data_IF_842824993554
#
_entry.id   IF_842824993554
#
_cell.length_a   1.000
_cell.length_b   1.000
_cell.length_c   1.000
_cell.angle_alpha   90.00
_cell.angle_beta   90.00
_cell.angle_gamma   90.00
#
_symmetry.space_group_name_H-M   'P 1'
#
loop_
_entity.id
_entity.type
_entity.pdbx_description
1 polymer ?
#
# COMPACT_ATOMS: atom_id res chain seq x y z
N UNK A 1 -20.61 -5.26 -25.50
CA UNK A 1 -19.67 -5.58 -25.49
C UNK A 1 -18.43 -5.19 -25.28
N UNK A 2 -17.36 -4.81 -24.48
CA UNK A 2 -15.94 -4.27 -24.11
C UNK A 2 -15.39 -4.92 -25.90
N UNK A 3 -14.93 -3.65 -26.42
CA UNK A 3 -13.96 -4.40 -27.71
C UNK A 3 -12.34 -4.77 -26.98
N UNK A 4 -12.14 -4.78 -27.91
CA UNK A 4 -9.84 -5.06 -27.94
C UNK A 4 -9.39 -3.87 -27.33
N UNK A 5 -10.12 -2.91 -28.41
CA UNK A 5 -9.65 -1.55 -28.00
C UNK A 5 -9.72 -1.09 -26.87
N UNK A 6 -10.80 -1.15 -26.39
CA UNK A 6 -11.70 -0.57 -25.05
C UNK A 6 -10.95 -1.28 -23.79
N UNK A 7 -9.85 -2.69 -23.81
CA UNK A 7 -9.61 -3.39 -22.90
C UNK A 7 -8.07 -2.89 -22.98
N UNK A 8 -7.32 -2.59 -24.32
CA UNK A 8 -5.94 -2.37 -24.34
C UNK A 8 -6.16 -0.79 -23.80
N UNK A 9 -7.36 0.21 -23.91
CA UNK A 9 -6.89 1.63 -23.17
C UNK A 9 -7.20 1.74 -21.74
N UNK A 10 -8.02 0.61 -21.26
CA UNK A 10 -8.30 0.25 -19.72
C UNK A 10 -6.63 -0.56 -19.17
N UNK A 11 -6.41 -1.45 -19.61
CA UNK A 11 -4.80 -1.97 -19.45
C UNK A 11 -3.44 -0.98 -19.12
N UNK A 12 -4.10 -0.15 -19.90
CA UNK A 12 -2.91 1.10 -19.97
C UNK A 12 -3.38 2.22 -18.80
N UNK A 13 -4.68 2.66 -18.74
CA UNK A 13 -4.92 3.37 -17.27
C UNK A 13 -4.89 2.90 -16.38
N UNK A 14 -4.96 1.07 -16.04
CA UNK A 14 -4.16 0.68 -14.78
C UNK A 14 -3.05 0.68 -14.64
N UNK A 15 -1.81 0.46 -15.76
CA UNK A 15 -0.71 1.21 -15.39
C UNK A 15 -0.42 2.85 -15.33
N UNK A 16 -0.89 3.36 -15.71
CA UNK A 16 -0.67 5.14 -15.35
C UNK A 16 -1.52 5.08 -13.48
N UNK A 17 -2.42 4.02 -13.34
CA UNK A 17 -2.63 4.13 -12.04
C UNK A 17 -1.70 3.70 -10.98
N UNK A 18 -0.98 2.56 -11.25
CA UNK A 18 0.18 3.00 -10.78
C UNK A 18 1.45 3.42 -10.59
N UNK A 19 1.52 4.33 -11.14
CA UNK A 19 2.55 5.54 -10.76
C UNK A 19 2.41 6.60 -9.95
N UNK A 20 0.66 6.48 -9.12
CA UNK A 20 0.64 7.09 -8.07
C UNK A 20 0.92 6.55 -6.80
N UNK A 21 1.41 5.13 -6.86
CA UNK A 21 1.09 4.20 -5.79
C UNK A 21 2.75 5.45 -5.03
N UNK A 22 2.46 5.02 -3.07
CA UNK A 22 3.01 6.13 -2.47
C UNK A 22 3.17 7.28 -2.52
N UNK A 23 2.43 7.89 -3.25
CA UNK A 23 2.12 9.42 -3.19
C UNK A 23 0.83 10.02 -2.82
N UNK A 24 -0.27 9.23 -3.34
CA UNK A 24 -1.79 9.60 -3.55
C UNK A 24 -2.64 9.45 -1.85
N UNK A 25 -1.76 8.80 -1.24
CA UNK A 25 -2.57 8.81 0.25
C UNK A 25 -2.73 9.56 1.11
N UNK A 26 -4.27 10.35 1.50
CA UNK A 26 -5.13 8.92 1.46
C UNK A 26 -6.13 8.35 0.70
N UNK A 27 -6.12 9.02 -0.36
CA UNK A 27 -6.51 8.68 -1.88
C UNK A 27 -6.47 7.35 -2.47
N UNK A 28 -7.23 7.12 -3.65
CA UNK A 28 -7.04 5.68 -4.30
C UNK A 28 -5.79 5.80 -5.50
N UNK A 29 -4.67 5.25 -5.85
CA UNK A 29 -4.49 5.54 -6.90
C UNK A 29 -5.34 5.17 -8.40
N UNK A 30 -5.86 5.96 -9.19
CA UNK A 30 -6.28 6.54 -10.49
C UNK A 30 -5.98 6.50 -11.95
N UNK A 31 -6.00 6.28 -12.66
CA UNK A 31 -5.29 6.12 -13.95
C UNK A 31 -6.80 6.68 -14.88
N UNK A 32 -6.62 7.52 -15.76
CA UNK A 32 -7.46 7.61 -16.97
C UNK A 32 -6.93 8.01 -18.87
N UNK A 33 -7.18 7.46 -19.28
CA UNK A 33 -7.09 7.10 -20.54
C UNK A 33 -8.61 8.02 -21.28
N UNK A 34 -7.90 8.93 -21.99
CA UNK A 34 -9.56 9.56 -23.08
C UNK A 34 -8.95 9.28 -24.79
N UNK A 35 -10.06 8.26 -25.48
CA UNK A 35 -9.95 8.54 -26.80
C UNK A 35 -10.71 9.76 -27.64
N UNK A 36 -10.51 9.78 -28.49
CA UNK A 36 -11.77 10.73 -29.53
C UNK A 36 -12.50 9.94 -30.19
N UNK A 37 -14.02 10.84 -30.73
CA UNK A 37 -14.59 10.02 -31.42
C UNK A 37 -14.08 8.67 -32.54
N UNK A 38 -12.82 9.30 -32.86
CA UNK A 38 -12.39 7.67 -33.92
C UNK A 38 -12.11 6.78 -33.16
N UNK A 39 -11.92 6.81 -31.66
CA UNK A 39 -10.80 6.04 -30.85
C UNK A 39 -9.42 5.75 -31.03
N UNK A 40 -8.94 7.26 -31.48
CA UNK A 40 -7.43 7.70 -30.90
C UNK A 40 -7.47 7.98 -29.92
N UNK A 41 -6.14 7.72 -28.81
CA UNK A 41 -5.87 8.03 -28.04
C UNK A 41 -5.48 9.62 -27.97
N UNK A 42 -5.93 10.35 -27.18
CA UNK A 42 -6.03 12.17 -27.17
C UNK A 42 -5.25 12.26 -25.84
N UNK A 43 -5.57 11.82 -24.96
CA UNK A 43 -5.17 12.19 -23.51
C UNK A 43 -4.87 10.44 -22.12
N UNK A 44 -3.80 11.48 -21.60
CA UNK A 44 -3.78 10.07 -20.25
C UNK A 44 -3.44 10.81 -19.09
N UNK A 45 -3.97 10.55 -17.97
CA UNK A 45 -3.39 10.83 -16.83
C UNK A 45 -3.63 10.08 -15.43
N UNK A 46 -3.03 10.54 -14.22
CA UNK A 46 -3.07 9.37 -13.50
C UNK A 46 -3.08 10.56 -12.55
N UNK A 47 -3.57 9.72 -10.87
CA UNK A 47 -3.33 10.78 -9.78
C UNK A 47 -2.17 11.26 -8.90
N UNK A 48 -1.16 12.22 -9.02
CA UNK A 48 -0.20 12.10 -8.68
C UNK A 48 0.48 11.91 -7.40
N UNK A 49 -0.59 12.90 -6.58
CA UNK A 49 -0.04 13.59 -5.38
C UNK A 49 -1.76 13.88 -4.39
N UNK A 50 -1.43 13.17 -3.41
CA UNK A 50 -2.26 13.95 -2.26
C UNK A 50 -2.97 15.47 -2.29
N UNK A 51 -4.13 16.23 -2.73
CA UNK A 51 -4.96 17.56 -2.95
C UNK A 51 -4.73 17.60 -4.22
N UNK A 52 -4.06 16.92 -5.25
CA UNK A 52 -3.71 17.35 -6.53
C UNK A 52 -4.57 16.75 -7.39
N UNK A 53 -4.99 17.31 -8.81
CA UNK A 53 -5.51 17.39 -9.62
C UNK A 53 -5.90 15.56 -10.00
N UNK A 54 -7.07 15.07 -10.10
CA UNK A 54 -7.38 13.56 -10.04
C UNK A 54 -7.05 13.18 -11.84
N UNK A 55 -6.97 12.14 -12.07
CA UNK A 55 -6.39 11.33 -13.20
C UNK A 55 -7.17 11.85 -14.59
N UNK A 56 -8.45 11.98 -14.22
CA UNK A 56 -9.42 12.58 -15.48
C UNK A 56 -9.39 13.93 -15.59
N UNK A 57 -8.54 14.62 -15.13
CA UNK A 57 -8.06 16.27 -15.14
C UNK A 57 -7.05 16.55 -15.85
N UNK A 58 -5.96 15.43 -15.45
CA UNK A 58 -5.15 15.49 -16.62
C UNK A 58 -5.07 15.13 -17.69
N UNK A 59 -5.68 14.22 -17.75
CA UNK A 59 -6.46 13.10 -19.51
C UNK A 59 -7.18 13.93 -20.31
N UNK A 60 -7.76 15.20 -19.28
CA UNK A 60 -8.81 16.13 -20.04
C UNK A 60 -7.99 16.99 -20.42
N UNK A 61 -7.27 17.54 -19.81
CA UNK A 61 -5.87 18.61 -20.22
C UNK A 61 -5.19 18.51 -21.32
N UNK A 62 -4.72 17.55 -21.29
CA UNK A 62 -4.11 16.80 -22.42
C UNK A 62 -4.75 16.80 -23.96
N UNK A 63 -6.19 16.15 -23.35
CA UNK A 63 -6.75 16.02 -25.14
C UNK A 63 -7.61 17.25 -25.30
N UNK A 64 -7.65 18.37 -24.36
CA UNK A 64 -7.99 19.56 -25.27
C UNK A 64 -9.36 19.58 -26.08
N UNK A 65 -9.86 19.99 -26.93
CA UNK A 65 -10.94 19.75 -27.40
C UNK A 65 -10.79 18.62 -28.36
N UNK A 66 -10.01 17.37 -28.24
CA UNK A 66 -10.24 16.53 -28.65
C UNK A 66 -10.87 15.30 -28.06
N UNK A 67 -11.03 15.77 -26.71
CA UNK A 67 -12.35 15.04 -25.89
C UNK A 67 -13.78 14.75 -26.26
N UNK A 68 -13.98 15.81 -26.99
CA UNK A 68 -15.49 16.05 -27.47
C UNK A 68 -16.12 14.96 -28.31
N UNK A 69 -17.12 14.05 -27.84
CA UNK A 69 -17.76 13.35 -28.46
C UNK A 69 -16.88 11.53 -27.99
N UNK A 70 -15.93 11.73 -27.26
CA UNK A 70 -14.79 10.25 -27.30
C UNK A 70 -15.20 9.39 -26.13
N UNK A 71 -14.53 8.75 -25.53
CA UNK A 71 -14.81 7.70 -24.29
C UNK A 71 -13.42 7.93 -23.50
N UNK A 72 -13.51 8.23 -22.41
CA UNK A 72 -13.56 7.61 -21.05
C UNK A 72 -12.55 6.87 -20.15
N UNK A 73 -11.60 6.44 -19.81
CA UNK A 73 -11.26 4.77 -19.26
C UNK A 73 -10.63 5.23 -18.18
N UNK A 74 -11.71 5.10 -16.90
CA UNK A 74 -10.74 5.34 -15.70
C UNK A 74 -10.84 4.28 -15.01
N UNK A 75 -10.03 3.48 -14.12
CA UNK A 75 -9.33 3.02 -13.21
C UNK A 75 -10.51 2.53 -11.83
N UNK A 76 -11.14 3.95 -11.48
CA UNK A 76 -11.93 3.85 -10.61
C UNK A 76 -13.33 4.79 -11.01
N UNK A 77 -14.34 4.29 -10.14
CA UNK A 77 -15.51 5.31 -10.18
C UNK A 77 -15.35 6.94 -10.31
N UNK A 78 -15.74 7.80 -11.65
CA UNK A 78 -15.07 9.21 -11.75
C UNK A 78 -16.19 9.86 -10.15
N UNK A 79 -15.36 10.76 -9.58
CA UNK A 79 -15.93 10.98 -8.20
C UNK A 79 -17.19 12.54 -8.31
N UNK A 80 -18.10 12.32 -7.61
CA UNK A 80 -19.36 13.28 -7.52
C UNK A 80 -19.42 14.26 -6.63
N UNK A 81 -18.18 13.92 -5.90
CA UNK A 81 -18.17 15.38 -4.47
C UNK A 81 -17.27 16.34 -4.97
N UNK A 82 -18.06 17.81 -4.68
CA UNK A 82 -17.18 18.97 -4.31
C UNK A 82 -16.06 18.97 -3.95
N UNK A 83 -14.47 18.65 -3.98
CA UNK A 83 -13.10 18.54 -3.20
C UNK A 83 -12.43 20.24 -3.47
N UNK A 84 -11.75 19.74 -3.23
CA UNK A 84 -10.25 20.92 -4.16
C UNK A 84 -10.28 20.83 -5.09
N UNK A 85 -10.70 20.25 -5.92
CA UNK A 85 -11.49 20.34 -7.63
C UNK A 85 -12.84 20.22 -7.45
N UNK A 86 -13.83 20.26 -8.61
CA UNK A 86 -15.06 20.22 -8.68
C UNK A 86 -14.97 18.66 -9.05
N UNK A 87 -16.61 18.16 -9.49
CA UNK A 87 -16.46 16.62 -9.76
C UNK A 87 -15.83 16.42 -10.87
N UNK A 88 -15.08 14.74 -10.47
CA UNK A 88 -14.20 14.49 -12.33
C UNK A 88 -15.91 13.81 -12.86
N UNK A 89 -16.95 13.81 -12.60
CA UNK A 89 -18.17 13.39 -13.46
C UNK A 89 -19.14 14.90 -14.45
N UNK A 90 -18.65 15.70 -13.50
CA UNK A 90 -19.12 17.25 -13.90
C UNK A 90 -17.98 17.51 -15.26
N UNK A 91 -16.51 17.61 -14.74
CA UNK A 91 -15.63 17.92 -15.71
C UNK A 91 -15.55 16.68 -16.84
N UNK A 92 -16.00 16.02 -17.08
CA UNK A 92 -16.17 15.06 -18.09
C UNK A 92 -17.12 15.16 -18.97
N UNK A 93 -18.37 15.69 -18.25
CA UNK A 93 -19.66 15.83 -18.75
C UNK A 93 -19.50 17.76 -19.66
N UNK A 94 -18.77 18.52 -19.25
CA UNK A 94 -18.61 19.62 -19.78
C UNK A 94 -17.57 19.63 -20.68
N UNK A 95 -16.56 18.88 -20.98
CA UNK A 95 -15.57 18.43 -21.65
C UNK A 95 -16.32 17.66 -23.41
N UNK A 96 -17.65 16.95 -22.85
CA UNK A 96 -18.08 16.60 -24.02
C UNK A 96 -18.28 15.04 -24.40
N UNK A 97 -17.81 14.53 -22.97
CA UNK A 97 -17.18 13.07 -23.34
C UNK A 97 -18.69 12.66 -23.74
N UNK A 98 -18.67 11.53 -24.43
CA UNK A 98 -19.96 11.11 -25.41
C UNK A 98 -20.11 9.32 -24.16
N UNK A 99 -18.61 8.33 -23.84
CA UNK A 99 -18.85 7.57 -22.86
C UNK A 99 -17.85 6.99 -22.05
N UNK A 100 -18.30 6.76 -20.93
CA UNK A 100 -17.44 6.63 -19.55
C UNK A 100 -17.12 5.52 -19.54
N UNK A 101 -15.95 4.25 -19.58
CA UNK A 101 -15.87 3.22 -18.82
C UNK A 101 -15.14 2.95 -17.96
N UNK A 102 -15.69 2.81 -16.95
CA UNK A 102 -15.12 2.78 -15.27
C UNK A 102 -15.15 1.54 -14.87
N UNK A 103 -13.22 0.77 -14.65
CA UNK A 103 -13.02 -0.60 -13.66
C UNK A 103 -14.02 -0.94 -12.65
N UNK A 104 -13.68 -0.13 -12.24
CA UNK A 104 -14.35 -0.71 -10.26
C UNK A 104 -15.39 0.78 -9.72
N UNK A 105 -16.49 0.31 -8.81
CA UNK A 105 -17.50 1.08 -8.42
C UNK A 105 -16.38 1.90 -6.64
N UNK A 106 -17.01 2.62 -6.89
CA UNK A 106 -15.66 3.83 -5.38
C UNK A 106 -16.59 3.33 -4.06
N UNK A 107 -15.98 2.74 -3.18
CA UNK A 107 -16.62 1.89 -2.57
C UNK A 107 -16.95 3.01 -1.28
N UNK A 108 -16.51 4.37 -1.69
CA UNK A 108 -16.41 5.32 -0.47
C UNK A 108 -17.97 6.42 -0.54
N UNK A 109 -18.52 6.41 0.29
CA UNK A 109 -19.96 6.79 -0.18
C UNK A 109 -19.55 8.10 0.12
N UNK A 110 -18.92 8.81 0.22
CA UNK A 110 -18.91 10.06 -0.16
C UNK A 110 -18.52 10.75 -1.28
N UNK A 111 -17.75 9.68 -2.32
CA UNK A 111 -17.23 10.06 -3.28
C UNK A 111 -18.59 9.14 -4.86
N UNK A 112 -18.79 8.35 -4.42
CA UNK A 112 -19.89 7.79 -5.42
C UNK A 112 -20.88 8.50 -6.09
N UNK A 113 -21.76 7.70 -6.54
CA UNK A 113 -22.72 8.48 -7.36
C UNK A 113 -22.27 8.99 -8.81
N UNK A 114 -21.44 8.96 -9.20
CA UNK A 114 -20.68 10.03 -10.41
C UNK A 114 -21.12 9.29 -11.90
N UNK A 115 -21.33 8.29 -11.87
CA UNK A 115 -22.16 6.91 -12.86
C UNK A 115 -23.27 7.73 -12.92
N UNK A 116 -24.21 7.80 -12.23
CA UNK A 116 -25.10 8.42 -12.11
C UNK A 116 -25.64 9.64 -12.69
N UNK A 117 -24.73 10.60 -12.35
CA UNK A 117 -24.74 12.07 -12.37
C UNK A 117 -24.75 12.16 -14.14
N UNK A 118 -22.77 11.06 -14.49
CA UNK A 118 -22.84 11.52 -15.98
C UNK A 118 -24.36 10.70 -16.67
N UNK A 119 -24.85 9.26 -16.37
CA UNK A 119 -25.95 8.61 -16.96
C UNK A 119 -26.96 10.07 -17.28
N UNK A 120 -27.28 10.73 -16.19
CA UNK A 120 -28.43 12.08 -16.01
C UNK A 120 -27.58 13.00 -16.76
N UNK A 121 -26.71 13.13 -17.41
CA UNK A 121 -26.29 14.11 -18.45
C UNK A 121 -26.06 13.62 -19.90
N UNK A 122 -26.78 12.07 -19.98
CA UNK A 122 -26.55 11.73 -21.36
C UNK A 122 -25.15 10.90 -21.43
N UNK A 123 -24.23 10.72 -20.59
CA UNK A 123 -23.26 10.19 -21.21
C UNK A 123 -23.53 8.50 -21.21
N UNK A 124 -22.62 7.62 -22.05
CA UNK A 124 -23.07 6.46 -21.83
C UNK A 124 -22.18 6.03 -21.05
N UNK A 125 -22.75 5.27 -20.11
CA UNK A 125 -21.72 4.65 -18.90
C UNK A 125 -21.69 3.05 -18.55
N UNK A 126 -20.57 2.21 -18.84
CA UNK A 126 -20.29 1.16 -18.81
C UNK A 126 -19.68 0.89 -17.14
N UNK A 127 -19.71 -0.28 -16.39
CA UNK A 127 -18.63 -0.56 -15.83
C UNK A 127 -18.10 -2.27 -15.79
N UNK A 128 -16.81 -2.30 -15.10
CA UNK A 128 -16.33 -3.58 -14.67
C UNK A 128 -15.05 -4.12 -15.56
N UNK A 129 -15.02 -3.19 -16.42
CA UNK A 129 -13.69 -3.87 -17.40
C UNK A 129 -12.37 -4.13 -16.63
N UNK A 130 -11.91 -4.91 -16.99
CA UNK A 130 -10.24 -5.53 -16.47
C UNK A 130 -11.14 -4.96 -14.50
N UNK A 131 -12.08 -5.17 -14.21
CA UNK A 131 -12.17 -5.09 -12.78
C UNK A 131 -11.18 -5.49 -11.96
N UNK A 132 -10.63 -6.92 -11.92
CA UNK A 132 -9.58 -7.42 -11.33
C UNK A 132 -8.44 -7.17 -11.34
N UNK A 133 -7.96 -6.42 -12.32
CA UNK A 133 -6.46 -5.56 -13.02
C UNK A 133 -6.41 -4.71 -12.02
N UNK A 134 -7.67 -4.09 -11.98
CA UNK A 134 -7.79 -2.34 -11.22
C UNK A 134 -7.83 -2.87 -10.09
N UNK A 135 -8.72 -3.05 -9.06
CA UNK A 135 -9.04 -3.72 -8.15
C UNK A 135 -7.08 -3.82 -7.62
N UNK A 136 -6.49 -5.11 -8.04
CA UNK A 136 -5.00 -5.70 -8.08
C UNK A 136 -4.11 -5.02 -7.42
N UNK A 137 -3.99 -3.42 -8.15
CA UNK A 137 -3.68 -1.89 -8.31
C UNK A 137 -3.66 -1.11 -7.20
N UNK A 138 -5.29 -1.28 -6.61
CA UNK A 138 -5.32 -0.47 -5.99
C UNK A 138 -5.72 -0.92 -4.29
N UNK A 139 -5.33 -2.47 -4.22
CA UNK A 139 -5.53 -3.86 -3.04
C UNK A 139 -5.74 -2.63 -1.90
N UNK A 140 -4.62 -1.94 -1.44
CA UNK A 140 -4.11 -1.33 -0.11
C UNK A 140 -5.22 -0.41 0.07
N UNK A 141 -6.04 0.36 -0.86
CA UNK A 141 -6.73 1.63 -0.51
C UNK A 141 -7.99 0.94 -0.19
N UNK A 142 -8.53 0.39 -1.45
CA UNK A 142 -9.65 -0.89 -1.32
C UNK A 142 -10.05 -1.37 0.17
N UNK A 143 -9.11 -2.25 0.81
CA UNK A 143 -9.00 -3.09 2.18
C UNK A 143 -8.54 -1.81 2.94
N UNK A 144 -8.28 -0.75 3.11
CA UNK A 144 -8.38 0.07 3.86
C UNK A 144 -9.52 0.54 4.19
N UNK A 145 -10.30 1.31 3.45
CA UNK A 145 -11.50 1.58 3.70
C UNK A 145 -12.45 1.09 3.64
N UNK A 146 -12.79 -0.39 3.20
CA UNK A 146 -13.41 -1.30 3.51
C UNK A 146 -13.38 -1.63 5.08
N UNK A 147 -11.65 -1.89 5.55
CA UNK A 147 -11.83 -2.16 7.24
C UNK A 147 -11.72 -1.30 8.18
N UNK A 148 -11.51 0.15 7.70
CA UNK A 148 -11.52 1.37 8.76
C UNK A 148 -9.86 1.51 8.99
N UNK A 149 -9.29 0.39 8.89
CA UNK A 149 -7.58 0.19 9.20
C UNK A 149 -6.68 -0.07 7.91
N UNK A 150 -5.48 0.17 7.99
CA UNK A 150 -4.35 0.28 6.87
C UNK A 150 -4.23 -1.13 6.44
N UNK A 151 -4.00 -1.65 5.57
CA UNK A 151 -3.61 -2.74 4.56
C UNK A 151 -2.03 -2.85 5.18
N UNK A 152 -2.15 -4.20 5.91
CA UNK A 152 -0.48 -4.52 6.20
C UNK A 152 -0.26 -5.71 5.29
N UNK A 153 1.10 -5.28 4.77
CA UNK A 153 2.34 -6.34 4.22
C UNK A 153 3.35 -6.61 5.06
N UNK A 154 3.08 -7.81 5.69
CA UNK A 154 4.54 -8.44 6.51
C UNK A 154 5.55 -8.77 5.63
N UNK A 155 6.71 -8.07 5.60
CA UNK A 155 7.90 -7.95 4.77
C UNK A 155 8.66 -8.90 5.89
N UNK A 156 9.37 -10.36 5.50
CA UNK A 156 10.39 -10.82 5.83
C UNK A 156 11.27 -10.96 4.85
N UNK A 157 12.90 -11.62 5.50
CA UNK A 157 13.55 -12.49 4.59
C UNK A 157 14.18 -13.39 5.79
N UNK A 158 14.35 -14.56 5.14
CA UNK A 158 14.97 -15.56 5.87
C UNK A 158 15.82 -16.78 4.93
N UNK A 159 16.43 -17.53 5.27
CA UNK A 159 17.20 -18.74 4.96
C UNK A 159 16.05 -19.72 4.32
N UNK A 160 16.56 -20.88 3.28
CA UNK A 160 15.98 -21.62 3.14
C UNK A 160 14.86 -22.30 4.42
N UNK A 161 15.78 -22.48 5.46
CA UNK A 161 15.66 -23.57 6.44
C UNK A 161 14.59 -22.65 7.40
N UNK A 162 14.59 -21.33 7.54
CA UNK A 162 13.09 -20.20 8.01
C UNK A 162 14.04 -19.31 9.09
N UNK A 163 15.43 -19.12 9.03
CA UNK A 163 16.19 -18.54 9.94
C UNK A 163 16.23 -16.96 9.78
N UNK A 164 16.46 -16.21 10.39
CA UNK A 164 16.19 -14.68 10.22
C UNK A 164 17.70 -14.10 10.97
N UNK A 165 17.98 -14.64 11.53
CA UNK A 165 19.73 -14.83 12.08
C UNK A 165 20.19 -16.05 11.98
N UNK A 166 22.01 -15.91 12.65
CA UNK A 166 22.03 -17.09 13.01
C UNK A 166 21.81 -17.32 14.64
N UNK A 167 22.75 -18.48 15.03
CA UNK A 167 22.47 -18.60 16.82
C UNK A 167 23.07 -17.25 17.35
N UNK A 168 24.23 -16.63 16.80
CA UNK A 168 25.48 -15.42 17.37
C UNK A 168 24.31 -14.41 16.89
N UNK A 169 23.24 -13.62 16.55
CA UNK A 169 22.53 -13.12 16.75
C UNK A 169 22.85 -11.89 14.74
N UNK A 170 24.36 -12.67 14.31
CA UNK A 170 24.61 -12.42 12.87
C UNK A 170 23.54 -12.11 12.23
N UNK A 171 22.92 -11.18 11.19
CA UNK A 171 22.01 -12.01 9.90
C UNK A 171 22.53 -10.79 8.84
N UNK A 172 23.58 -10.18 8.78
CA UNK A 172 24.11 -9.67 7.53
C UNK A 172 24.83 -10.09 6.39
N UNK A 173 24.65 -10.61 5.74
CA UNK A 173 23.35 -10.71 4.87
C UNK A 173 23.12 -11.73 4.03
N UNK A 174 21.84 -11.85 4.69
CA UNK A 174 21.26 -13.07 4.52
C UNK A 174 20.54 -13.14 3.05
N UNK A 175 19.13 -12.48 2.31
CA UNK A 175 19.21 -11.63 1.46
C UNK A 175 20.42 -11.13 0.37
N UNK A 176 19.81 -11.24 -1.07
CA UNK A 176 20.37 -10.90 -2.16
C UNK A 176 21.18 -8.79 -2.70
N UNK A 177 21.43 -8.67 -3.01
CA UNK A 177 21.51 -7.05 -3.20
C UNK A 177 20.30 -7.09 -3.67
N UNK A 178 19.68 -7.54 -4.69
CA UNK A 178 18.32 -7.40 -5.72
C UNK A 178 16.96 -7.50 -5.10
N UNK A 179 17.01 -8.36 -3.85
CA UNK A 179 15.79 -8.53 -3.22
C UNK A 179 16.19 -7.39 -1.92
N UNK A 180 17.30 -6.85 -1.22
CA UNK A 180 17.40 -5.14 -1.00
C UNK A 180 16.60 -4.61 -1.55
N UNK A 181 16.72 -4.62 -2.82
CA UNK A 181 16.62 -3.43 -3.93
C UNK A 181 14.78 -3.60 -4.11
N UNK A 182 14.54 -4.45 -4.20
CA UNK A 182 12.99 -4.29 -4.44
C UNK A 182 12.31 -4.55 -3.35
N UNK A 183 13.01 -4.48 -1.72
CA UNK A 183 12.20 -3.52 -0.21
C UNK A 183 12.11 -2.30 -0.27
N UNK A 184 13.35 -1.60 -1.10
CA UNK A 184 13.68 -0.09 -1.13
C UNK A 184 12.25 0.10 -2.34
N UNK A 185 11.45 -0.73 -3.22
CA UNK A 185 10.25 -0.32 -4.12
C UNK A 185 8.99 -0.48 -3.22
N UNK A 186 9.03 -1.62 -2.10
CA UNK A 186 8.11 -1.75 -1.33
C UNK A 186 7.44 -0.96 -0.13
N UNK A 187 9.06 -0.08 0.58
CA UNK A 187 9.01 1.03 1.19
C UNK A 187 8.47 2.28 0.34
N UNK A 188 8.83 2.65 -0.90
CA UNK A 188 8.65 3.76 -1.69
C UNK A 188 6.62 3.07 -2.08
N UNK A 189 6.32 1.94 -2.34
CA UNK A 189 4.33 2.10 -2.07
C UNK A 189 3.96 1.98 -1.11
N UNK A 190 4.77 1.88 0.25
CA UNK A 190 3.72 2.21 1.28
C UNK A 190 3.95 3.61 2.05
N UNK A 191 3.10 3.85 2.80
CA UNK A 191 2.43 5.05 3.59
C UNK A 191 3.37 5.21 4.46
N UNK A 192 3.91 3.84 5.70
CA UNK A 192 4.42 3.62 6.64
C UNK A 192 5.20 2.54 7.05
N UNK A 193 6.55 2.21 7.34
CA UNK A 193 7.40 1.24 7.48
C UNK A 193 7.05 0.86 9.06
N UNK A 194 6.91 0.20 9.39
CA UNK A 194 6.72 -0.02 10.84
C UNK A 194 7.62 -1.59 11.48
N UNK A 195 8.64 -1.21 12.33
CA UNK A 195 9.61 -2.00 13.34
C UNK A 195 9.20 -1.87 14.72
N UNK A 196 10.22 -3.13 15.11
CA UNK A 196 9.47 -2.96 16.96
C UNK A 196 10.88 -2.67 17.19
N UNK A 197 10.69 -2.62 18.86
CA UNK A 197 12.18 -2.11 19.82
C UNK A 197 12.65 -2.94 19.55
N UNK A 198 12.84 -4.62 19.19
CA UNK A 198 14.22 -5.52 19.06
C UNK A 198 14.74 -4.73 17.99
N UNK A 199 14.17 -4.45 16.65
CA UNK A 199 15.14 -3.94 15.31
C UNK A 199 15.51 -3.01 15.50
N UNK A 200 15.31 -2.01 16.36
CA UNK A 200 15.43 -0.82 16.45
C UNK A 200 17.09 -0.84 17.07
N UNK A 201 16.76 -1.76 18.51
CA UNK A 201 18.11 -1.68 19.32
C UNK A 201 19.06 -2.27 18.49
N UNK A 202 18.69 -3.51 17.73
CA UNK A 202 20.11 -4.63 16.94
C UNK A 202 20.42 -3.95 15.54
N UNK A 203 19.92 -3.13 15.18
CA UNK A 203 20.25 -2.80 13.59
C UNK A 203 20.13 -1.35 13.44
N UNK A 204 19.74 -0.47 14.15
CA UNK A 204 19.60 0.85 14.45
C UNK A 204 19.13 1.36 12.64
N UNK A 205 17.97 0.99 12.39
CA UNK A 205 17.54 0.94 10.70
C UNK A 205 17.39 2.67 10.18
N UNK A 206 17.57 2.80 9.17
CA UNK A 206 17.27 4.05 9.12
C UNK A 206 15.64 3.95 8.38
N UNK A 207 15.00 3.29 8.03
CA UNK A 207 14.05 3.07 7.25
C UNK A 207 13.50 3.46 6.18
N UNK A 208 14.10 4.62 5.56
CA UNK A 208 13.70 5.20 4.39
C UNK A 208 13.68 4.84 3.37
N UNK A 209 13.21 5.14 2.51
CA UNK A 209 13.59 4.44 1.03
C UNK A 209 15.29 4.97 0.85
N UNK A 210 15.73 4.57 -0.63
CA UNK A 210 17.19 4.38 -1.30
C UNK A 210 17.13 4.19 -2.29
N UNK A 211 17.61 4.21 -3.39
CA UNK A 211 17.93 4.31 -4.79
C UNK A 211 16.75 3.98 -5.42
N UNK A 212 16.01 5.20 -5.23
CA UNK A 212 14.69 5.14 -6.12
C UNK A 212 14.55 6.52 -6.13
N UNK A 213 15.03 7.09 -7.68
CA UNK A 213 14.62 8.79 -7.73
C UNK A 213 13.29 9.54 -7.30
N UNK A 214 12.92 10.71 -6.78
CA UNK A 214 11.69 11.01 -6.49
C UNK A 214 10.84 10.46 -5.55
N UNK A 215 11.46 9.02 -5.01
CA UNK A 215 10.08 8.46 -4.18
C UNK A 215 9.64 9.56 -3.12
N UNK A 216 8.55 9.49 -2.58
CA UNK A 216 8.02 9.25 -1.20
C UNK A 216 8.37 8.64 -0.12
N UNK A 217 8.62 9.48 0.58
CA UNK A 217 9.42 8.81 1.76
C UNK A 217 8.20 8.47 2.78
N UNK A 218 7.94 6.64 3.46
CA UNK A 218 6.83 6.41 4.24
C UNK A 218 7.22 7.14 5.68
N UNK A 219 6.29 7.06 6.17
CA UNK A 219 6.83 7.71 7.35
C UNK A 219 7.01 6.48 8.50
N UNK A 220 7.96 6.78 8.87
CA UNK A 220 8.83 5.56 9.98
C UNK A 220 7.95 5.57 10.84
N UNK A 221 7.55 4.06 12.06
CA UNK A 221 6.94 4.08 13.02
C UNK A 221 7.69 2.96 13.70
N UNK A 222 7.94 3.01 15.04
CA UNK A 222 8.63 2.48 16.08
C UNK A 222 8.23 2.44 17.15
N UNK A 223 7.73 0.71 17.25
CA UNK A 223 6.87 0.19 18.33
C UNK A 223 8.29 0.16 19.56
N UNK A 224 8.19 1.12 20.36
CA UNK A 224 8.93 1.01 21.98
C UNK A 224 8.04 0.92 22.69
N UNK A 225 7.51 -0.04 23.15
CA UNK A 225 6.85 0.27 24.19
C UNK A 225 7.23 0.95 25.83
N UNK A 226 8.56 0.96 25.84
CA UNK A 226 9.28 1.22 27.17
C UNK A 226 10.08 2.38 27.06
N UNK A 227 9.72 2.66 25.95
CA UNK A 227 10.30 3.99 25.30
C UNK A 227 12.07 4.19 25.84
N UNK A 228 13.04 2.62 25.37
CA UNK A 228 14.67 2.69 26.07
C UNK A 228 15.43 2.08 24.32
N UNK A 229 14.38 1.75 23.40
CA UNK A 229 15.14 1.62 22.42
C UNK A 229 15.76 3.04 21.10
N UNK A 230 14.61 3.69 21.20
CA UNK A 230 15.42 4.82 20.39
C UNK A 230 15.52 5.96 20.93
N UNK A 231 16.76 6.18 20.96
CA UNK A 231 17.71 7.04 21.86
C UNK A 231 17.76 8.20 21.02
N UNK A 232 18.34 9.54 21.69
CA UNK A 232 18.84 10.56 20.92
C UNK A 232 20.23 10.19 19.50
N UNK A 233 19.71 10.66 18.95
CA UNK A 233 20.59 10.09 17.43
C UNK A 233 20.61 9.03 16.64
N UNK A 234 19.52 8.37 17.03
CA UNK A 234 19.03 6.78 16.35
C UNK A 234 18.93 7.28 15.04
N UNK A 235 19.46 6.39 13.90
CA UNK A 235 19.34 6.48 12.28
C UNK A 235 17.49 7.08 11.93
N UNK A 236 17.00 6.33 12.72
CA UNK A 236 15.20 6.31 12.88
C UNK A 236 15.22 7.99 12.81
N UNK A 237 15.61 8.90 13.37
CA UNK A 237 15.47 10.19 13.73
C UNK A 237 15.44 11.29 13.35
N UNK A 238 16.88 10.97 11.78
CA UNK A 238 17.15 11.97 11.27
C UNK A 238 16.28 12.36 10.06
N UNK A 239 16.30 13.60 9.03
CA UNK A 239 15.72 14.37 8.75
C UNK A 239 15.28 13.77 7.11
N UNK A 240 15.69 12.44 6.66
CA UNK A 240 15.44 11.92 5.78
C UNK A 240 13.87 11.40 5.60
N UNK A 241 13.18 11.07 6.57
CA UNK A 241 11.92 10.73 6.27
C UNK A 241 10.70 10.83 7.68
N UNK A 242 9.83 11.44 7.94
CA UNK A 242 8.89 11.83 8.87
C UNK A 242 8.96 10.19 10.03
N UNK A 243 9.18 10.26 11.00
CA UNK A 243 9.49 9.62 12.19
C UNK A 243 7.88 9.66 13.22
N UNK A 244 7.39 8.48 13.53
CA UNK A 244 6.57 8.38 14.65
C UNK A 244 7.14 7.18 15.77
N UNK A 245 7.32 7.49 17.51
CA UNK A 245 7.43 6.72 17.82
C UNK A 245 6.60 6.48 18.93
N UNK A 246 5.59 4.93 18.31
CA UNK A 246 4.80 4.49 19.63
C UNK A 246 5.35 4.29 20.60
N UNK A 247 4.70 3.98 21.98
CA UNK A 247 4.97 3.62 23.11
C UNK A 247 4.10 3.58 24.28
N UNK A 248 3.93 3.10 25.81
CA UNK A 248 2.61 2.65 26.27
C UNK A 248 2.58 4.06 27.03
N UNK A 249 0.79 4.36 27.24
CA UNK A 249 0.12 5.24 27.65
C UNK A 249 0.92 5.73 29.07
N UNK A 250 1.79 5.05 29.53
CA UNK A 250 2.65 4.66 31.12
C UNK A 250 4.15 5.16 31.06
N UNK A 251 4.28 5.33 29.83
CA UNK A 251 6.06 5.29 29.82
C UNK A 251 6.53 6.34 29.65
N UNK A 252 7.78 6.73 30.52
CA UNK A 252 8.29 8.04 30.52
C UNK A 252 9.52 8.14 29.22
N UNK A 253 9.61 9.29 28.85
CA UNK A 253 10.43 9.24 27.63
C UNK A 253 10.13 10.66 27.88
N UNK A 254 11.51 11.40 27.20
CA UNK A 254 11.86 12.81 26.83
C UNK A 254 11.51 13.18 25.08
N UNK A 255 11.36 11.71 24.40
CA UNK A 255 11.02 12.29 23.04
C UNK A 255 9.76 13.02 23.08
N UNK A 256 9.86 13.98 21.73
CA UNK A 256 8.90 14.70 21.51
C UNK A 256 7.89 13.85 20.37
N UNK A 257 6.90 14.43 20.72
CA UNK A 257 5.47 14.00 19.43
C UNK A 257 5.49 12.76 19.60
N UNK A 258 5.85 11.94 20.54
CA UNK A 258 5.23 10.25 20.84
C UNK A 258 4.09 9.92 20.70
N UNK A 259 3.33 8.67 20.04
CA UNK A 259 2.31 8.28 19.87
C UNK A 259 1.90 7.09 21.30
N UNK A 260 0.96 7.72 22.28
CA UNK A 260 0.23 7.11 23.24
C UNK A 260 -0.18 5.37 22.70
N UNK A 261 -0.26 4.65 23.16
CA UNK A 261 -0.85 3.38 23.01
C UNK A 261 -1.17 2.37 24.47
N UNK A 262 -2.56 1.96 24.31
CA UNK A 262 -2.72 0.88 25.19
C UNK A 262 -1.47 -0.25 25.22
N UNK A 263 -1.29 -0.87 26.61
CA UNK A 263 -0.63 -2.00 26.60
C UNK A 263 -1.69 -3.57 26.48
N UNK A 264 -1.13 -4.27 25.80
CA UNK A 264 -1.11 -5.32 26.28
C UNK A 264 -0.55 -6.80 25.83
N UNK A 265 -0.53 -7.96 26.05
CA UNK A 265 0.19 -9.02 27.04
C UNK A 265 1.79 -8.91 26.58
N UNK A 266 1.35 -8.78 24.80
CA UNK A 266 2.15 -8.77 23.94
C UNK A 266 3.21 -7.45 23.70
N UNK A 267 3.08 -6.49 24.58
CA UNK A 267 3.66 -4.73 23.89
C UNK A 267 2.13 -3.82 23.78
N UNK A 268 2.14 -3.17 22.38
CA UNK A 268 1.43 -2.44 22.37
C UNK A 268 0.32 -2.75 22.00
N UNK A 269 -0.89 -2.42 21.93
CA UNK A 269 -2.05 -2.39 20.81
C UNK A 269 -1.73 -2.61 19.40
N UNK A 270 -2.13 -3.96 19.22
CA UNK A 270 -2.13 -3.42 17.22
C UNK A 270 -3.24 -3.06 16.26
N UNK A 271 -4.34 -3.40 17.22
CA UNK A 271 -5.54 -2.88 16.83
C UNK A 271 -5.68 -0.73 17.11
N UNK A 272 -5.40 -0.44 18.32
CA UNK A 272 -5.35 0.94 18.59
C UNK A 272 -4.13 1.42 17.79
N UNK A 273 -3.38 0.55 17.53
CA UNK A 273 -1.86 1.44 16.47
C UNK A 273 -2.11 2.05 14.92
N UNK A 274 -3.16 0.69 14.54
CA UNK A 274 -3.65 0.98 13.10
C UNK A 274 -4.70 2.15 13.31
N UNK A 275 -5.81 2.31 13.98
CA UNK A 275 -6.62 3.14 14.09
C UNK A 275 -6.17 4.46 14.06
N UNK A 276 -5.14 5.02 14.76
CA UNK A 276 -4.26 5.83 14.61
C UNK A 276 -3.33 6.16 13.86
N UNK A 277 -2.82 5.45 12.96
CA UNK A 277 -2.59 5.74 11.73
C UNK A 277 -3.32 5.98 10.47
N UNK A 278 -4.47 4.78 10.70
CA UNK A 278 -5.46 5.22 9.63
C UNK A 278 -5.89 6.64 9.97
N UNK A 279 -6.61 7.05 10.90
CA UNK A 279 -7.12 8.60 11.18
C UNK A 279 -5.75 9.68 10.48
N UNK A 280 -4.55 9.07 10.84
CA UNK A 280 -3.26 9.77 9.99
C UNK A 280 -3.32 9.93 8.73
N UNK A 281 -4.54 9.03 7.88
CA UNK A 281 -3.96 9.01 6.47
C UNK A 281 -3.44 7.77 6.03
N UNK A 282 -2.82 7.03 6.92
CA UNK A 282 -2.20 5.91 6.16
C UNK A 282 -3.36 4.69 5.59
N UNK A 283 -2.96 4.49 4.72
CA UNK A 283 -3.46 3.71 4.30
C UNK A 283 -3.23 1.97 3.92
N UNK A 284 -1.90 2.24 3.49
CA UNK A 284 -0.85 0.74 3.75
C UNK A 284 0.21 0.98 4.66
N UNK A 285 0.61 0.01 4.99
CA UNK A 285 1.88 -0.52 6.15
C UNK A 285 2.59 -1.19 5.67
N UNK A 286 3.97 -1.00 5.62
CA UNK A 286 4.97 -2.24 5.52
C UNK A 286 5.48 -2.68 6.69
N UNK A 287 5.03 -3.86 7.52
CA UNK A 287 5.47 -4.40 8.14
C UNK A 287 7.01 -5.29 8.33
N UNK A 288 8.19 -4.79 8.56
CA UNK A 288 9.57 -4.67 8.58
C UNK A 288 10.39 -5.46 10.08
N UNK A 289 8.90 -5.24 11.26
CA UNK A 289 9.52 -5.75 12.44
C UNK A 289 10.12 -7.24 12.65
N UNK A 290 10.85 -7.62 13.91
CA UNK A 290 11.39 -8.84 14.35
C UNK A 290 9.85 -9.90 14.68
N UNK A 291 10.37 -11.27 14.71
CA UNK A 291 9.36 -12.28 14.88
C UNK A 291 8.49 -12.15 15.66
N UNK A 292 8.75 -11.15 17.12
CA UNK A 292 7.86 -10.97 18.01
C UNK A 292 6.49 -10.12 17.25
N UNK A 293 7.08 -9.06 17.16
CA UNK A 293 6.32 -8.37 16.49
C UNK A 293 5.01 -8.45 15.65
N UNK A 294 5.59 -9.32 14.27
CA UNK A 294 5.21 -10.67 13.52
C UNK A 294 4.18 -11.17 13.90
N UNK A 295 4.59 -11.70 14.90
CA UNK A 295 3.57 -12.69 15.44
C UNK A 295 2.41 -11.90 16.34
N UNK A 296 2.70 -10.64 17.17
CA UNK A 296 1.99 -9.21 17.40
C UNK A 296 0.44 -9.11 16.22
N UNK A 297 0.89 -9.00 15.25
CA UNK A 297 -0.16 -8.57 13.84
C UNK A 297 -0.77 -9.69 13.54
N UNK A 298 -0.23 -10.93 13.47
CA UNK A 298 -0.62 -12.18 12.92
C UNK A 298 -1.97 -12.42 14.14
N UNK A 299 -1.75 -12.76 15.10
CA UNK A 299 -2.43 -12.78 16.52
C UNK A 299 -3.27 -12.23 16.70
N UNK A 300 -3.63 -10.66 16.03
CA UNK A 300 -4.73 -9.59 16.16
C UNK A 300 -5.23 -9.52 14.55
N UNK A 301 -4.73 -11.08 13.81
CA UNK A 301 -5.83 -10.78 12.73
C UNK A 301 -5.46 -9.56 11.41
N UNK A 302 -3.96 -8.96 11.80
CA UNK A 302 -4.06 -7.85 11.32
C UNK A 302 -2.65 -7.68 10.15
N UNK A 303 -2.68 -8.97 9.50
CA UNK A 303 -1.86 -9.10 8.31
C UNK A 303 -2.46 -9.45 7.55
N UNK A 304 -2.70 -8.59 6.07
CA UNK A 304 -3.34 -9.07 4.65
C UNK A 304 -2.50 -9.40 3.60
N UNK A 305 -1.42 -9.50 3.90
CA UNK A 305 -0.33 -9.71 2.92
C UNK A 305 1.23 -9.99 2.73
N UNK A 306 1.52 -11.39 2.96
CA UNK A 306 3.13 -11.57 3.21
C UNK A 306 4.11 -11.66 1.93
N UNK A 307 5.15 -10.87 2.22
CA UNK A 307 6.10 -10.83 1.17
C UNK A 307 7.59 -11.85 1.83
N UNK A 308 7.81 -13.00 1.69
CA UNK A 308 8.92 -13.59 2.21
C UNK A 308 10.19 -13.70 0.97
N UNK A 309 11.32 -13.52 1.41
CA UNK A 309 12.38 -13.59 0.51
C UNK A 309 13.26 -14.81 1.61
N UNK A 310 13.37 -15.63 0.46
CA UNK A 310 13.60 -16.71 0.66
C UNK A 310 15.33 -16.66 0.25
N UNK A 311 16.38 -16.87 0.79
CA UNK A 311 17.21 -17.03 0.40
C UNK A 311 18.38 -18.69 0.28
N UNK A 312 18.87 -19.13 -0.26
CA UNK A 312 19.03 -20.45 -0.84
C UNK A 312 20.84 -20.52 0.52
N UNK A 313 19.89 -20.48 1.60
CA UNK A 313 20.89 -20.83 2.88
C UNK A 313 20.38 -21.55 3.85
N UNK A 314 21.56 -22.43 4.63
CA UNK A 314 20.70 -23.39 5.92
C UNK A 314 21.81 -22.41 6.72
N UNK A 315 20.94 -22.35 8.17
CA UNK A 315 21.88 -21.89 9.22
C UNK A 315 21.71 -22.84 10.61
N UNK A 316 20.50 -23.59 10.20
CA UNK A 316 20.25 -24.78 11.34
C UNK A 316 19.51 -24.11 12.57
N UNK A 317 20.31 -23.19 13.48
CA UNK A 317 20.15 -22.56 14.63
C UNK A 317 19.89 -21.01 13.98
N UNK A 318 19.37 -20.15 15.21
CA UNK A 318 18.59 -19.39 15.04
C UNK A 318 17.27 -18.92 15.81
N UNK A 319 16.64 -17.34 15.48
CA UNK A 319 15.49 -17.51 15.47
C UNK A 319 14.79 -17.33 14.20
N UNK A 320 13.40 -17.92 14.20
CA UNK A 320 12.44 -17.95 12.96
C UNK A 320 12.15 -16.69 12.73
N UNK A 321 11.29 -16.54 11.11
CA UNK A 321 10.33 -15.36 10.76
C UNK A 321 9.50 -14.91 11.70
N UNK A 322 8.93 -16.15 12.46
CA UNK A 322 7.53 -15.37 13.31
C UNK A 322 7.77 -16.44 14.27
N UNK A 323 7.55 -15.88 15.62
CA UNK A 323 7.63 -16.08 16.57
C UNK A 323 5.92 -16.39 17.08
N UNK A 324 5.35 -16.57 18.66
CA UNK A 324 4.19 -16.91 18.95
C UNK A 324 3.53 -15.62 18.56
N UNK A 325 2.21 -16.86 17.45
CA UNK A 325 1.41 -15.68 17.51
C UNK A 325 -0.18 -16.62 17.42
N UNK A 326 0.17 -17.07 18.36
CA UNK A 326 -1.23 -17.38 19.01
C UNK A 326 -1.87 -19.40 18.25
N UNK A 327 -0.86 -19.30 17.53
CA UNK A 327 -1.18 -20.63 16.73
C UNK A 327 -0.78 -21.92 17.74
N UNK A 328 -1.70 -22.87 17.96
CA UNK A 328 -0.66 -24.35 19.10
C UNK A 328 -0.89 -25.23 18.08
N UNK A 329 -1.65 -25.29 17.11
CA UNK A 329 -2.16 -26.68 16.67
C UNK A 329 -2.31 -26.60 15.19
N UNK A 330 -1.47 -27.33 14.45
CA UNK A 330 -1.45 -27.23 12.82
C UNK A 330 -2.86 -27.22 12.22
N UNK A 331 -3.45 -27.47 12.76
CA UNK A 331 -5.64 -26.73 12.68
C UNK A 331 -5.77 -25.40 12.41
N UNK A 332 -5.29 -24.64 12.99
CA UNK A 332 -4.89 -23.40 13.57
C UNK A 332 -4.16 -22.97 12.27
N UNK A 333 -3.17 -23.72 11.96
CA UNK A 333 -2.25 -23.17 10.82
C UNK A 333 -2.88 -21.75 10.19
N UNK A 334 -2.83 -20.66 9.97
CA UNK A 334 -2.77 -19.84 9.12
C UNK A 334 -2.29 -19.77 7.46
N UNK A 335 -3.30 -20.80 6.83
CA UNK A 335 -2.81 -20.77 5.45
C UNK A 335 -3.37 -19.55 4.52
N UNK A 336 -1.91 -19.33 3.84
CA UNK A 336 -1.85 -18.24 2.45
C UNK A 336 -2.57 -18.69 1.24
N UNK A 337 -2.86 -17.86 0.66
CA UNK A 337 -3.04 -17.85 -1.19
C UNK A 337 -1.52 -17.22 -1.44
N UNK A 338 -0.82 -17.96 -2.48
CA UNK A 338 0.23 -17.96 -3.00
C UNK A 338 -0.36 -16.70 -4.27
N UNK A 339 0.04 -15.97 -4.30
CA UNK A 339 -0.64 -14.69 -5.72
C UNK A 339 0.99 -14.69 -6.82
N UNK A 340 1.82 -14.54 -5.92
CA UNK A 340 3.10 -14.84 -7.35
C UNK A 340 4.60 -15.54 -6.18
N UNK A 341 5.29 -16.09 -7.29
CA UNK A 341 6.90 -16.60 -6.72
C UNK A 341 7.59 -16.05 -7.94
N UNK A 342 8.45 -15.09 -7.58
CA UNK A 342 9.65 -14.45 -8.16
C UNK A 342 10.99 -14.78 -8.28
N UNK A 343 12.12 -15.34 -8.72
CA UNK A 343 13.48 -14.97 -8.62
C UNK A 343 13.98 -13.85 -8.68
N UNK A 344 15.06 -13.11 -7.74
CA UNK A 344 15.61 -11.94 -7.59
C UNK A 344 17.29 -12.45 -7.23
N UNK A 345 17.70 -12.64 -7.91
CA UNK A 345 19.04 -12.93 -8.33
C UNK A 345 19.12 -14.57 -7.95
N UNK A 346 19.74 -14.88 -6.33
CA UNK A 346 20.12 -16.23 -6.41
C UNK A 346 18.33 -16.21 -5.37
N UNK A 347 17.63 -15.13 -4.35
CA UNK A 347 16.83 -16.00 -3.56
C UNK A 347 15.00 -15.82 -4.62
N UNK A 348 14.52 -16.46 -3.89
CA UNK A 348 13.02 -16.92 -4.08
C UNK A 348 12.11 -15.64 -3.18
N UNK A 349 11.37 -14.45 -3.93
CA UNK A 349 10.74 -14.22 -3.13
C UNK A 349 9.11 -14.45 -3.26
N UNK A 350 8.61 -15.03 -2.42
CA UNK A 350 6.80 -15.27 -2.63
C UNK A 350 6.00 -14.12 -2.06
N UNK A 351 5.26 -13.96 -2.49
CA UNK A 351 4.03 -12.79 -2.03
C UNK A 351 2.78 -13.31 -2.39
N UNK A 352 1.82 -13.85 -1.09
CA UNK A 352 0.82 -14.47 -1.14
C UNK A 352 -0.16 -13.48 0.31
N UNK A 353 -1.40 -13.95 -0.13
CA UNK A 353 -2.76 -13.24 0.62
C UNK A 353 -3.25 -14.08 1.52
N UNK A 354 -3.66 -13.17 2.76
CA UNK A 354 -4.59 -13.86 3.94
C UNK A 354 -5.52 -14.69 3.35
N UNK A 355 -6.31 -15.09 3.33
CA UNK A 355 -7.45 -15.48 2.76
C UNK A 355 -8.50 -14.60 3.25
N UNK A 356 -9.69 -14.14 3.35
CA UNK A 356 -10.76 -13.52 4.03
C UNK A 356 -11.88 -14.21 4.36
N UNK A 357 -12.11 -15.07 5.77
CA UNK A 357 -12.54 -15.60 6.65
C UNK A 357 -11.76 -16.77 6.86
N UNK A 358 -10.37 -16.61 7.27
CA UNK A 358 -9.43 -17.54 7.93
C UNK A 358 -9.41 -17.24 9.62
#
# INVERSE_FOLDING_TARGET
VATAADTHAMRRAVALAARGLGSTSPNPVVGCVITDASGRRVGEGFHQRAGGPHAEIHALREAGGHARGGTAYVTLEPCNHTGRTGPCAQALTEAGIARVVYAVADPNPQATGGADTLRAAGVQVERGLLEEEAKAGNTAWLTSVRLGRPHVVWKYAATLDGRIAAADGTSRWISSPESRADVHRLRAEADAVVVGSGTARADDPHLAVRGIDGATQPLRVVLDTEARAVRPGARVLDDAAPTLVAVAEDAETGLPGVLRLPRTGRGLSVPALLEALYARGVRSVLLEGGPTLAGSFVAAGAVDRVVGYLAPVLLGAGPTALAEAGITTITEALRLDVAESVRLGPDLRITATVPKGA
#
